data_IF_198052100071
#
_entry.id   IF_198052100071
#
_cell.length_a   1.000
_cell.length_b   1.000
_cell.length_c   1.000
_cell.angle_alpha   90.00
_cell.angle_beta   90.00
_cell.angle_gamma   90.00
#
_symmetry.space_group_name_H-M   'P 1'
#
loop_
_entity.id
_entity.type
_entity.pdbx_description
1 polymer ?
#
# COMPACT_ATOMS: atom_id res chain seq x y z
N UNK A 1 -4.66 -9.42 19.76
CA UNK A 1 -3.91 -7.80 18.96
C UNK A 1 -4.04 -7.21 18.21
N UNK A 2 -3.04 -7.79 17.49
CA UNK A 2 -2.70 -7.75 16.17
C UNK A 2 -3.79 -7.68 14.84
N UNK A 3 -4.89 -8.86 15.38
CA UNK A 3 -5.88 -8.73 13.82
C UNK A 3 -7.04 -7.76 14.91
N UNK A 4 -7.22 -7.47 15.95
CA UNK A 4 -8.00 -6.63 16.68
C UNK A 4 -7.61 -4.92 15.95
N UNK A 5 -6.35 -4.94 15.92
CA UNK A 5 -5.99 -3.53 15.21
C UNK A 5 -5.98 -3.42 13.59
N UNK A 6 -5.98 -4.81 13.33
CA UNK A 6 -6.59 -4.70 11.73
C UNK A 6 -7.91 -4.57 11.32
N UNK A 7 -8.90 -4.84 12.63
CA UNK A 7 -9.76 -4.76 12.16
C UNK A 7 -10.91 -3.45 12.92
N UNK A 8 -10.22 -3.08 13.65
CA UNK A 8 -10.79 -1.62 13.76
C UNK A 8 -9.86 -0.03 13.39
N UNK A 9 -10.64 0.20 12.79
CA UNK A 9 -10.34 1.22 11.79
C UNK A 9 -9.87 2.56 13.50
N UNK A 10 -10.56 2.46 14.51
CA UNK A 10 -10.65 3.63 15.28
C UNK A 10 -9.32 3.15 15.98
N UNK A 11 -8.89 2.54 16.23
CA UNK A 11 -7.62 1.96 16.85
C UNK A 11 -6.72 2.56 15.74
N UNK A 12 -6.74 1.63 14.69
CA UNK A 12 -5.60 2.21 13.53
C UNK A 12 -5.81 4.01 13.40
N UNK A 13 -6.80 4.62 13.75
CA UNK A 13 -6.52 6.12 13.22
C UNK A 13 -6.00 6.63 14.68
N UNK A 14 -6.04 5.97 15.67
CA UNK A 14 -5.66 6.55 17.20
C UNK A 14 -4.17 6.35 17.17
N UNK A 15 -3.54 5.40 15.95
CA UNK A 15 -1.81 5.25 15.89
C UNK A 15 -1.30 6.04 15.23
N UNK A 16 -2.21 6.98 14.48
CA UNK A 16 -1.76 7.75 13.55
C UNK A 16 -0.67 8.97 14.38
N UNK A 17 0.06 9.61 13.85
CA UNK A 17 0.54 11.09 14.64
C UNK A 17 -0.44 12.22 14.76
N UNK A 18 -0.51 12.54 16.02
CA UNK A 18 -1.39 13.62 16.47
C UNK A 18 -2.03 14.70 15.65
N UNK A 19 -0.80 15.08 14.67
CA UNK A 19 -1.01 15.77 14.06
C UNK A 19 -2.08 15.72 12.77
N UNK A 20 -2.48 14.99 11.98
CA UNK A 20 -2.84 14.04 11.23
C UNK A 20 -4.07 13.38 11.66
N UNK A 21 -3.72 13.37 13.10
CA UNK A 21 -5.54 12.79 13.60
C UNK A 21 -6.76 13.39 12.93
N UNK A 22 -6.94 14.12 13.02
CA UNK A 22 -8.26 15.24 12.78
C UNK A 22 -8.58 15.19 11.58
N UNK A 23 -7.23 15.40 10.86
CA UNK A 23 -7.68 15.01 9.09
C UNK A 23 -7.94 13.65 8.87
N UNK A 24 -7.34 12.86 9.20
CA UNK A 24 -7.92 11.26 8.98
C UNK A 24 -9.75 11.06 9.31
N UNK A 25 -10.07 11.63 10.30
CA UNK A 25 -11.05 11.36 11.17
C UNK A 25 -12.41 12.40 10.53
N UNK A 26 -12.03 13.72 10.02
CA UNK A 26 -12.72 14.46 9.45
C UNK A 26 -12.89 14.51 7.47
N UNK A 27 -12.07 13.49 7.38
CA UNK A 27 -11.66 12.82 6.01
C UNK A 27 -13.03 12.21 5.16
N UNK A 28 -13.55 12.60 4.19
CA UNK A 28 -14.39 12.03 3.33
C UNK A 28 -14.71 10.53 3.87
N UNK A 29 -15.91 9.80 3.94
CA UNK A 29 -15.83 8.56 4.18
C UNK A 29 -16.19 8.17 3.18
N UNK A 30 -15.75 7.43 2.09
CA UNK A 30 -15.78 7.10 0.84
C UNK A 30 -15.01 5.90 0.29
N UNK A 31 -15.22 5.14 -0.70
CA UNK A 31 -14.91 4.12 -1.40
C UNK A 31 -14.21 4.61 -2.51
N UNK A 32 -14.69 5.70 -2.75
CA UNK A 32 -14.00 5.99 -4.28
C UNK A 32 -13.97 7.74 -3.91
N UNK A 33 -13.47 8.60 -4.56
CA UNK A 33 -13.51 9.93 -4.51
C UNK A 33 -14.34 10.44 -5.56
N UNK A 34 -15.43 11.57 -5.04
CA UNK A 34 -16.19 11.76 -5.67
C UNK A 34 -15.52 12.50 -6.95
N UNK A 35 -14.62 12.75 -7.09
CA UNK A 35 -14.34 13.95 -8.11
C UNK A 35 -13.53 13.46 -9.11
N UNK A 36 -12.90 11.64 -8.94
CA UNK A 36 -11.69 11.06 -9.31
C UNK A 36 -12.46 11.04 -10.42
N UNK A 37 -11.30 10.89 -11.37
CA UNK A 37 -10.99 10.27 -12.89
C UNK A 37 -9.85 9.46 -13.39
N UNK A 38 -10.10 8.79 -14.05
CA UNK A 38 -9.25 7.69 -14.43
C UNK A 38 -9.62 6.34 -13.74
N UNK A 39 -8.66 5.27 -13.82
CA UNK A 39 -8.79 3.95 -13.60
C UNK A 39 -8.23 4.33 -11.82
N UNK A 40 -9.86 3.96 -10.87
CA UNK A 40 -9.48 3.78 -9.67
C UNK A 40 -7.85 2.70 -8.87
N UNK A 41 -7.48 3.55 -7.97
CA UNK A 41 -5.73 3.41 -7.64
C UNK A 41 -5.04 3.12 -8.98
N UNK A 42 -4.99 3.38 -10.28
CA UNK A 42 -4.24 3.23 -11.56
C UNK A 42 -4.08 4.76 -11.54
N UNK A 43 -4.67 5.75 -11.28
CA UNK A 43 -4.65 7.09 -11.96
C UNK A 43 -4.22 7.88 -10.54
N UNK A 44 -3.91 8.83 -10.58
CA UNK A 44 -3.38 9.82 -9.55
C UNK A 44 -4.29 10.46 -9.17
N UNK A 45 -5.15 10.60 -9.89
CA UNK A 45 -6.30 11.65 -9.75
C UNK A 45 -8.34 11.19 -9.24
N UNK A 46 -7.75 9.62 -9.05
CA UNK A 46 -8.60 8.73 -8.46
C UNK A 46 -8.24 7.91 -7.66
N UNK A 47 -7.23 8.03 -6.66
CA UNK A 47 -6.39 7.35 -5.81
C UNK A 47 -7.25 6.28 -4.80
N UNK A 48 -7.22 5.29 -4.14
CA UNK A 48 -7.27 4.83 -3.13
C UNK A 48 -7.64 5.20 -1.52
N UNK A 49 -8.88 5.84 -1.37
CA UNK A 49 -9.24 6.12 0.17
C UNK A 49 -8.81 5.26 1.40
N UNK A 50 -7.68 5.85 2.03
CA UNK A 50 -6.92 4.85 3.13
C UNK A 50 -7.29 5.76 4.44
N UNK A 51 -7.06 5.14 5.53
CA UNK A 51 -7.35 5.83 7.17
C UNK A 51 -5.51 5.95 7.49
N UNK A 52 -5.23 6.82 6.90
CA UNK A 52 -3.37 7.06 7.61
C UNK A 52 -2.28 6.31 7.08
N UNK A 53 -0.82 6.12 7.44
CA UNK A 53 -0.27 5.40 6.93
C UNK A 53 -0.28 3.73 7.28
N UNK A 54 -0.95 3.72 8.53
CA UNK A 54 -1.07 2.11 8.95
C UNK A 54 -2.28 2.11 7.56
N UNK A 55 -3.37 2.66 7.34
CA UNK A 55 -4.36 1.94 6.29
C UNK A 55 -3.73 1.86 5.12
N UNK A 56 -2.62 2.26 4.82
CA UNK A 56 -1.65 2.29 3.51
C UNK A 56 -1.49 0.81 3.69
N UNK A 57 -1.11 0.92 4.22
CA UNK A 57 0.30 -0.51 4.92
C UNK A 57 -1.16 -2.10 4.91
N UNK A 58 -1.91 -1.70 5.69
CA UNK A 58 -2.87 -3.00 5.44
C UNK A 58 -3.65 -3.22 4.73
N UNK A 59 -4.06 -1.70 3.85
CA UNK A 59 -4.69 -1.89 2.78
C UNK A 59 -4.30 -2.92 1.38
N UNK A 60 -3.01 -2.36 1.22
CA UNK A 60 -2.19 -3.02 0.02
C UNK A 60 -1.62 -4.45 0.25
N UNK A 61 -1.72 -4.96 1.92
CA UNK A 61 -1.49 -5.93 2.48
C UNK A 61 -2.82 -7.26 1.99
N UNK A 62 -3.59 -6.85 2.10
CA UNK A 62 -4.92 -7.27 1.93
C UNK A 62 -5.41 -7.37 0.03
N UNK A 63 -4.87 -6.56 -0.32
CA UNK A 63 -5.23 -6.66 -2.09
C UNK A 63 -4.32 -8.00 -2.52
N UNK A 64 -4.67 -8.92 -3.24
CA UNK A 64 -4.35 -9.64 -4.25
C UNK A 64 -4.64 -9.46 -5.45
N UNK A 65 -4.10 -10.63 -6.28
CA UNK A 65 -4.36 -10.88 -7.97
C UNK A 65 -5.84 -11.57 -8.02
N UNK A 66 -6.59 -11.09 -8.86
CA UNK A 66 -7.54 -11.65 -9.18
C UNK A 66 -7.92 -13.14 -10.16
N UNK A 67 -6.77 -12.98 -10.66
CA UNK A 67 -6.64 -13.77 -11.57
C UNK A 67 -5.95 -15.29 -10.69
N UNK A 68 -4.70 -14.67 -10.18
CA UNK A 68 -3.97 -16.15 -9.69
C UNK A 68 -4.14 -16.08 -8.28
N UNK A 69 -4.88 -15.47 -7.49
CA UNK A 69 -5.34 -14.39 -5.94
C UNK A 69 -3.73 -14.92 -5.38
N UNK A 70 -2.61 -13.93 -5.94
CA UNK A 70 -1.33 -14.35 -5.00
C UNK A 70 -1.73 -12.35 -4.34
N UNK A 71 -0.83 -12.48 -3.17
CA UNK A 71 -0.35 -11.42 -2.12
C UNK A 71 0.59 -10.68 -3.07
N UNK A 72 0.89 -9.32 -2.72
CA UNK A 72 1.46 -8.69 -3.38
C UNK A 72 2.42 -7.84 -2.49
N UNK A 73 3.70 -8.05 -2.86
CA UNK A 73 4.46 -6.97 -2.22
C UNK A 73 4.64 -5.64 -2.86
N UNK A 74 5.28 -4.74 -1.91
CA UNK A 74 4.85 -3.12 -2.09
C UNK A 74 6.38 -2.49 -1.29
N UNK A 75 6.37 -1.35 -1.64
CA UNK A 75 6.98 -0.23 -1.36
C UNK A 75 6.69 1.42 -1.58
N UNK A 76 6.97 2.10 -1.13
CA UNK A 76 6.52 3.29 -1.44
C UNK A 76 7.47 3.80 -2.09
N UNK A 77 7.06 4.74 -3.38
CA UNK A 77 8.18 5.26 -4.34
C UNK A 77 8.35 7.16 -4.09
N UNK A 78 7.17 7.58 -3.53
CA UNK A 78 7.31 8.94 -3.38
C UNK A 78 5.51 9.46 -2.56
N UNK A 79 5.67 10.37 -2.00
CA UNK A 79 4.43 11.04 -1.55
C UNK A 79 4.66 12.46 -2.02
N UNK A 80 3.47 12.90 -2.14
CA UNK A 80 2.97 14.61 -2.77
C UNK A 80 1.69 14.81 -1.77
N UNK A 81 1.73 15.67 -1.19
CA UNK A 81 0.75 16.10 -0.07
C UNK A 81 0.16 14.79 0.76
N UNK A 82 -1.13 14.76 0.15
CA UNK A 82 -2.25 13.59 0.50
C UNK A 82 -1.87 12.30 -0.13
N UNK A 83 -1.21 12.37 -1.31
CA UNK A 83 -0.84 11.51 -1.98
C UNK A 83 -0.08 10.36 -2.35
N UNK A 84 -0.12 9.10 -1.94
CA UNK A 84 1.21 8.16 -1.76
C UNK A 84 1.03 7.28 -3.07
N UNK A 85 2.22 7.04 -3.48
CA UNK A 85 2.32 5.92 -4.74
C UNK A 85 3.61 5.20 -4.15
N UNK A 86 2.46 4.17 -4.42
CA UNK A 86 3.41 2.56 -4.27
C UNK A 86 3.54 1.87 -5.58
N UNK A 87 5.11 1.27 -5.76
CA UNK A 87 5.08 -0.04 -6.26
C UNK A 87 4.64 -0.79 -5.75
N UNK A 88 3.84 -1.92 -6.61
CA UNK A 88 4.00 -3.37 -6.05
C UNK A 88 4.24 -4.51 -7.03
N UNK A 89 4.56 -5.80 -6.63
CA UNK A 89 4.80 -6.73 -7.21
C UNK A 89 4.02 -8.27 -6.58
N UNK A 90 3.68 -8.81 -7.26
CA UNK A 90 2.71 -10.14 -6.79
C UNK A 90 4.15 -11.06 -6.53
N UNK A 91 4.08 -11.56 -5.79
CA UNK A 91 4.98 -12.62 -4.67
C UNK A 91 5.66 -13.52 -5.57
N UNK A 92 4.99 -14.13 -7.04
CA UNK A 92 5.62 -14.78 -7.91
C UNK A 92 6.46 -14.06 -8.73
N UNK A 93 6.29 -12.45 -8.53
CA UNK A 93 6.86 -11.71 -9.66
C UNK A 93 7.05 -11.65 -10.55
N UNK A 94 5.70 -11.72 -11.11
CA UNK A 94 5.12 -11.95 -12.61
C UNK A 94 4.33 -10.38 -12.78
N UNK A 95 3.50 -10.12 -12.22
CA UNK A 95 2.34 -8.50 -11.96
C UNK A 95 3.26 -7.68 -10.98
N UNK A 96 3.56 -6.76 -11.90
CA UNK A 96 4.12 -5.14 -11.91
C UNK A 96 3.64 -4.16 -12.19
N UNK A 97 3.01 -3.59 -10.35
CA UNK A 97 2.41 -1.76 -11.18
C UNK A 97 2.53 -1.44 -10.09
N UNK A 98 1.79 0.22 -10.23
CA UNK A 98 2.02 1.61 -9.37
C UNK A 98 0.36 1.82 -9.03
N UNK A 99 0.39 1.74 -7.69
CA UNK A 99 -0.73 2.44 -7.07
C UNK A 99 -0.60 3.23 -5.96
N UNK A 100 -1.83 4.36 -6.26
CA UNK A 100 -2.24 5.71 -6.07
C UNK A 100 -3.27 5.33 -4.60
N UNK A 101 -2.86 6.27 -3.42
CA UNK A 101 -3.57 6.28 -2.28
C UNK A 101 -3.50 7.44 -2.17
N UNK A 102 -4.89 8.03 -0.93
CA UNK A 102 -5.10 8.98 -0.77
C UNK A 102 -4.89 8.33 1.05
N UNK A 103 -4.38 9.55 1.70
CA UNK A 103 -4.25 8.64 3.26
C UNK A 103 -4.88 9.43 3.93
N UNK A 104 -6.47 10.00 3.69
CA UNK A 104 -6.73 11.17 4.86
C UNK A 104 -7.97 10.94 4.89
N UNK A 105 -8.62 9.60 5.24
CA UNK A 105 -9.85 9.47 5.15
C UNK A 105 -9.96 8.61 6.23
N UNK A 106 -10.99 8.86 7.22
CA UNK A 106 -11.63 7.72 8.26
C UNK A 106 -11.07 6.63 8.52
N UNK A 107 -11.44 5.75 7.21
CA UNK A 107 -10.93 4.31 6.81
C UNK A 107 -10.48 3.70 5.61
N UNK A 108 -10.55 2.77 5.38
CA UNK A 108 -9.91 1.63 4.34
C UNK A 108 -10.82 1.72 3.02
N UNK A 109 -10.64 1.89 1.62
CA UNK A 109 -11.83 1.78 1.05
C UNK A 109 -12.19 0.31 1.14
N UNK A 110 -13.83 -0.23 0.38
CA UNK A 110 -14.36 -1.35 0.13
C UNK A 110 -13.86 -1.81 -1.00
N UNK A 111 -13.99 -0.74 -1.74
CA UNK A 111 -13.29 -1.03 -3.70
C UNK A 111 -12.07 -0.92 -3.80
N UNK A 112 -11.85 -2.53 -4.96
CA UNK A 112 -10.51 -2.33 -5.38
C UNK A 112 -10.56 -2.16 -6.43
N UNK A 113 -8.74 -1.80 -7.04
CA UNK A 113 -8.22 -1.27 -8.65
C UNK A 113 -8.65 -2.47 -9.16
N UNK A 114 -8.64 -2.40 -10.49
CA UNK A 114 -9.11 -3.45 -11.40
C UNK A 114 -7.99 -4.28 -11.46
N UNK A 115 -8.01 -5.56 -11.69
CA UNK A 115 -7.26 -6.62 -11.39
C UNK A 115 -7.12 -6.96 -10.18
N UNK A 116 -7.69 -6.61 -8.94
CA UNK A 116 -7.63 -7.11 -7.83
C UNK A 116 -8.30 -7.60 -6.71
N UNK A 117 -8.74 -8.16 -5.84
CA UNK A 117 -9.52 -8.07 -4.76
C UNK A 117 -8.88 -8.18 -3.48
N UNK A 118 -9.84 -7.95 -2.39
CA UNK A 118 -9.36 -8.14 -1.16
C UNK A 118 -9.46 -9.46 -0.46
N UNK A 119 -8.27 -10.03 0.12
CA UNK A 119 -8.57 -10.79 1.16
C UNK A 119 -9.00 -10.88 2.52
N UNK A 120 -9.06 -11.48 2.57
CA UNK A 120 -9.34 -12.12 4.66
C UNK A 120 -8.30 -11.97 5.34
N UNK A 121 -8.24 -10.53 5.75
CA UNK A 121 -7.49 -10.41 6.86
C UNK A 121 -6.83 -11.80 8.03
N UNK A 122 -8.24 -12.23 8.48
CA UNK A 122 -8.17 -13.50 9.06
C UNK A 122 -7.81 -14.58 9.14
N UNK A 123 -7.17 -14.64 7.76
CA UNK A 123 -6.45 -15.92 7.10
C UNK A 123 -4.71 -15.48 7.22
N UNK A 124 -4.56 -14.30 7.86
CA UNK A 124 -3.11 -14.34 7.73
C UNK A 124 -2.86 -12.58 7.55
N UNK A 125 -2.59 -12.26 9.71
CA UNK A 125 -2.74 -10.81 9.52
C UNK A 125 -0.87 -10.24 9.73
N UNK A 126 -0.62 -10.33 8.31
CA UNK A 126 0.59 -9.98 8.24
C UNK A 126 0.94 -8.37 7.42
N UNK A 127 1.57 -7.61 7.37
CA UNK A 127 2.40 -7.12 6.35
C UNK A 127 3.37 -7.59 5.08
N UNK A 128 2.52 -7.43 3.86
CA UNK A 128 3.70 -7.93 2.76
C UNK A 128 4.39 -6.30 1.96
N UNK A 129 4.18 -5.43 2.93
CA UNK A 129 5.35 -4.20 2.60
C UNK A 129 6.00 -2.75 3.42
N UNK A 130 6.15 -2.01 2.98
CA UNK A 130 6.55 -1.03 3.59
C UNK A 130 6.00 0.40 3.23
N UNK A 131 6.27 1.17 3.75
CA UNK A 131 5.74 2.90 3.68
C UNK A 131 7.10 3.37 3.65
N UNK A 132 8.65 2.42 3.28
CA UNK A 132 9.43 3.36 2.70
C UNK A 132 9.93 2.85 1.58
N UNK A 133 10.88 3.30 1.24
CA UNK A 133 11.53 3.31 -0.34
C UNK A 133 12.61 2.70 -0.23
N UNK A 134 12.63 1.03 -0.71
CA UNK A 134 13.07 0.19 -1.06
C UNK A 134 14.13 0.63 -2.11
N UNK A 135 15.42 0.54 -2.29
CA UNK A 135 16.89 0.50 -3.42
C UNK A 135 16.34 -0.18 -4.49
N UNK A 136 16.65 -1.89 -4.12
CA UNK A 136 16.30 -2.98 -5.04
C UNK A 136 15.28 -3.56 -4.88
N UNK A 137 14.31 -2.89 -4.23
CA UNK A 137 12.83 -3.66 -4.46
C UNK A 137 12.68 -4.97 -5.69
N UNK A 138 12.32 -5.67 -5.07
CA UNK A 138 11.96 -6.29 -3.85
C UNK A 138 12.69 -6.78 -2.86
N UNK A 139 13.91 -6.62 -2.90
CA UNK A 139 15.59 -7.26 -2.21
C UNK A 139 15.71 -6.31 -1.62
N UNK A 140 15.70 -6.71 -0.10
CA UNK A 140 15.60 -5.90 1.14
C UNK A 140 14.56 -5.35 1.67
N UNK A 141 13.46 -5.82 1.32
CA UNK A 141 12.36 -5.70 1.79
C UNK A 141 11.87 -5.98 3.20
N UNK A 142 12.08 -7.49 3.62
CA UNK A 142 12.43 -7.93 5.11
C UNK A 142 12.68 -7.16 5.87
N UNK A 143 13.84 -6.32 5.48
CA UNK A 143 14.40 -6.15 7.12
C UNK A 143 13.79 -4.23 6.91
N UNK A 144 13.19 -3.84 5.94
CA UNK A 144 12.12 -2.54 5.27
C UNK A 144 10.60 -2.76 6.59
N UNK A 145 10.26 -4.39 6.28
CA UNK A 145 8.88 -4.77 6.82
C UNK A 145 9.22 -4.75 8.15
N UNK A 146 9.98 -5.40 8.59
CA UNK A 146 10.20 -5.32 10.17
C UNK A 146 10.65 -3.74 11.38
N UNK A 147 11.10 -3.38 10.54
CA UNK A 147 11.38 -1.98 11.06
C UNK A 147 9.99 -1.25 10.70
N UNK A 148 9.47 -1.18 9.77
CA UNK A 148 8.12 -0.60 9.77
C UNK A 148 7.44 -1.47 10.80
N UNK A 149 7.20 -2.32 10.66
CA UNK A 149 6.16 -3.02 12.04
C UNK A 149 6.41 -2.65 12.97
N UNK A 150 7.63 -3.10 13.67
CA UNK A 150 8.24 -2.72 14.93
C UNK A 150 7.47 -1.09 15.31
N UNK A 151 8.04 0.02 14.51
CA UNK A 151 8.13 1.58 14.63
C UNK A 151 6.42 1.54 14.86
N UNK A 152 5.83 0.66 14.35
CA UNK A 152 4.25 1.58 13.95
C UNK A 152 3.09 0.57 14.77
N UNK A 153 3.61 -0.10 14.98
CA UNK A 153 2.72 -1.18 15.91
C UNK A 153 3.40 -1.54 16.76
N UNK A 154 4.69 -1.92 17.12
CA UNK A 154 5.32 -1.85 18.30
C UNK A 154 5.65 -3.45 18.54
N UNK A 155 5.65 -4.17 17.66
CA UNK A 155 5.56 -5.60 17.73
C UNK A 155 6.21 -6.27 16.85
N UNK A 156 7.60 -6.69 16.62
CA UNK A 156 8.13 -7.40 15.32
C UNK A 156 7.11 -8.27 14.73
N UNK A 157 6.70 -8.26 13.93
CA UNK A 157 6.17 -9.30 12.98
C UNK A 157 6.98 -10.12 12.40
N UNK A 158 7.38 -11.32 12.18
CA UNK A 158 8.03 -11.81 10.73
C UNK A 158 7.48 -11.69 9.32
N UNK A 159 8.08 -11.28 8.44
CA UNK A 159 7.36 -10.90 7.02
C UNK A 159 7.56 -12.34 6.63
N UNK A 160 6.98 -13.43 6.45
CA UNK A 160 6.56 -14.92 6.49
C UNK A 160 6.63 -15.25 4.38
N UNK A 161 6.33 -14.57 4.06
CA UNK A 161 6.56 -14.73 2.54
C UNK A 161 7.25 -14.24 1.92
N UNK A 162 7.80 -13.24 2.58
CA UNK A 162 9.09 -12.40 1.45
C UNK A 162 10.08 -13.03 1.40
N UNK A 163 10.51 -13.60 2.40
CA UNK A 163 12.23 -14.39 2.33
C UNK A 163 11.81 -15.70 1.41
N UNK A 164 10.75 -16.28 0.91
CA UNK A 164 10.25 -17.24 0.56
C UNK A 164 10.92 -16.50 -1.20
N UNK A 165 10.08 -15.37 -1.15
CA UNK A 165 9.69 -14.98 -2.49
C UNK A 165 11.41 -14.36 -2.97
N UNK A 166 12.09 -13.92 -1.87
CA UNK A 166 13.11 -13.48 -2.23
C UNK A 166 14.28 -14.55 -2.90
N UNK A 167 13.95 -16.15 -2.06
CA UNK A 167 15.04 -16.99 -2.23
C UNK A 167 14.51 -17.95 -3.32
N UNK A 168 13.23 -17.87 -3.71
CA UNK A 168 12.65 -18.90 -4.55
C UNK A 168 12.54 -18.17 -6.00
N UNK A 169 12.34 -16.85 -6.27
CA UNK A 169 11.83 -16.14 -7.39
C UNK A 169 12.66 -14.96 -7.77
N UNK A 170 13.19 -14.75 -8.62
CA UNK A 170 13.71 -13.60 -9.39
C UNK A 170 12.96 -12.71 -10.38
N UNK A 171 13.01 -11.79 -9.43
CA UNK A 171 12.08 -10.82 -9.78
C UNK A 171 13.21 -9.52 -10.30
N UNK A 172 12.62 -9.76 -11.63
CA UNK A 172 13.18 -9.09 -12.54
C UNK A 172 12.07 -7.84 -13.16
N UNK A 173 12.49 -6.55 -12.68
CA UNK A 173 11.49 -5.62 -12.83
C UNK A 173 11.31 -4.68 -14.60
N UNK A 174 10.69 -4.95 -15.65
CA UNK A 174 10.40 -4.74 -16.62
C UNK A 174 10.90 -3.63 -17.07
N UNK A 175 11.39 -3.52 -18.66
CA UNK A 175 11.85 -2.55 -18.27
C UNK A 175 10.61 -1.04 -18.78
N UNK A 176 9.43 -1.49 -18.98
CA UNK A 176 8.82 -0.87 -19.63
C UNK A 176 7.80 -0.48 -18.31
N UNK A 177 7.82 -0.96 -16.88
CA UNK A 177 7.62 -0.91 -15.68
C UNK A 177 8.33 -0.06 -14.96
N UNK A 178 9.68 0.41 -15.47
CA UNK A 178 10.27 1.27 -15.01
C UNK A 178 10.23 3.03 -15.56
N UNK A 179 9.70 2.88 -16.91
CA UNK A 179 9.60 3.87 -17.42
C UNK A 179 8.30 4.37 -16.93
N UNK A 180 7.09 3.29 -16.74
CA UNK A 180 5.63 3.64 -15.81
C UNK A 180 6.01 4.49 -14.65
N UNK A 181 6.80 3.97 -13.87
CA UNK A 181 7.41 4.80 -12.72
C UNK A 181 8.22 6.03 -12.64
N UNK A 182 9.20 6.44 -13.73
CA UNK A 182 9.26 7.46 -14.33
C UNK A 182 8.31 8.80 -14.65
N UNK A 183 7.07 8.22 -15.43
CA UNK A 183 6.02 8.83 -16.22
C UNK A 183 5.22 9.30 -14.90
N UNK A 184 5.04 8.30 -13.89
CA UNK A 184 3.84 8.47 -12.89
C UNK A 184 4.55 9.56 -12.11
N UNK A 185 5.66 9.19 -11.87
CA UNK A 185 6.83 10.01 -10.59
C UNK A 185 6.86 11.49 -11.05
N UNK A 186 6.98 12.02 -12.44
CA UNK A 186 6.67 13.36 -13.26
C UNK A 186 5.79 13.43 -13.09
N UNK A 187 4.65 12.91 -13.56
CA UNK A 187 3.20 13.38 -13.54
C UNK A 187 2.44 13.84 -12.06
N UNK A 188 2.76 13.14 -11.09
CA UNK A 188 2.87 13.48 -9.74
C UNK A 188 3.32 14.87 -9.32
N UNK A 189 4.61 15.07 -9.26
CA UNK A 189 5.12 16.18 -9.53
C UNK A 189 4.30 17.56 -9.86
N UNK A 190 4.08 17.16 -11.39
CA UNK A 190 3.05 18.20 -12.34
C UNK A 190 1.73 18.82 -11.22
N UNK A 191 1.14 17.96 -10.51
CA UNK A 191 0.25 18.11 -10.01
C UNK A 191 0.39 19.47 -8.61
N UNK A 192 1.58 19.43 -8.14
CA UNK A 192 1.97 20.66 -7.18
C UNK A 192 2.46 21.84 -7.87
N UNK A 193 3.00 21.88 -9.52
CA UNK A 193 3.26 23.25 -10.03
C UNK A 193 2.20 23.96 -10.68
#
# INVERSE_FOLDING_TARGET
KIAEIMEDENMQNSMNHPMIQDQIINGLDVDELPDGVGDFGHAAENPIPVNGALGELLYLSLLKTKDTNLRLLFHRLGSVESLDMYETVSIDGRKWDILFLSMYHPRKSKKTPNGYDLADYRSQPLLYGTNQRVKNFPYGLQSAIQETTEKMIGIPLPPPQVREAEESVRFHRPPEHEDRIKIATQHVQGLIS
#
